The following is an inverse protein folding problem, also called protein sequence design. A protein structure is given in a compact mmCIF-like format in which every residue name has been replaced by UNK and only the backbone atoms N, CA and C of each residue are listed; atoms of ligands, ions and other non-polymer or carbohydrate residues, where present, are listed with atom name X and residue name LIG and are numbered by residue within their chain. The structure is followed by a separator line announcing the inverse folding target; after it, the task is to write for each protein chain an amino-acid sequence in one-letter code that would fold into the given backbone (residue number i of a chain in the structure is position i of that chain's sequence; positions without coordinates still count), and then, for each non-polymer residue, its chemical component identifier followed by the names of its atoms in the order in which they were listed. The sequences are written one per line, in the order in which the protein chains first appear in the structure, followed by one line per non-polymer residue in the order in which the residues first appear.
data_IF_663154572613
#
_entry.id   IF_663154572613
#
_cell.length_a   1.000
_cell.length_b   1.000
_cell.length_c   1.000
_cell.angle_alpha   90.00
_cell.angle_beta   90.00
_cell.angle_gamma   90.00
#
_symmetry.space_group_name_H-M   'P 1'
#
loop_
_entity.id
_entity.type
_entity.pdbx_description
1 polymer ?
#
# COMPACT_ATOMS: atom_id res chain seq x y z
N UNK A 1 -6.19 -38.33 62.94
CA UNK A 1 -5.86 -39.11 64.21
C UNK A 1 -5.43 -40.77 64.61
N UNK A 2 -4.87 -41.10 64.53
CA UNK A 2 -3.32 -41.03 64.74
C UNK A 2 -1.62 -41.36 64.43
N UNK A 3 -1.00 -40.85 64.28
CA UNK A 3 0.50 -41.41 63.52
C UNK A 3 0.76 -43.05 64.81
N UNK A 4 1.58 -43.42 64.29
CA UNK A 4 3.05 -43.99 64.71
C UNK A 4 3.54 -44.81 64.19
N UNK A 5 5.11 -45.12 64.09
CA UNK A 5 6.06 -45.38 64.75
C UNK A 5 6.57 -46.66 64.29
N UNK A 6 7.72 -47.66 64.81
CA UNK A 6 9.04 -47.45 64.37
C UNK A 6 9.42 -48.53 64.28
N UNK A 7 10.71 -48.26 63.81
CA UNK A 7 12.12 -48.58 63.75
C UNK A 7 11.76 -50.77 63.58
N UNK A 8 13.03 -51.44 62.68
CA UNK A 8 13.68 -52.50 63.04
C UNK A 8 14.83 -52.66 62.02
N UNK A 9 16.09 -52.04 62.18
CA UNK A 9 17.35 -52.67 61.36
C UNK A 9 17.59 -54.25 61.43
N UNK A 10 17.65 -55.00 60.47
CA UNK A 10 18.57 -55.90 60.75
C UNK A 10 18.87 -56.49 59.34
N UNK A 11 20.52 -56.07 58.98
CA UNK A 11 21.13 -56.77 57.76
C UNK A 11 21.67 -58.53 58.30
N UNK A 12 21.67 -59.03 57.26
CA UNK A 12 22.86 -59.24 56.41
C UNK A 12 23.55 -59.85 55.61
N UNK A 13 24.38 -59.73 54.76
CA UNK A 13 25.11 -60.08 53.66
C UNK A 13 24.51 -60.98 52.55
N UNK A 14 24.97 -60.35 51.45
CA UNK A 14 25.24 -60.62 50.09
C UNK A 14 25.24 -62.03 49.40
N UNK A 15 24.61 -62.87 48.99
CA UNK A 15 25.25 -64.47 47.94
C UNK A 15 25.35 -63.12 46.83
N UNK A 16 26.23 -63.13 46.42
CA UNK A 16 26.50 -62.60 44.49
C UNK A 16 26.14 -63.47 43.48
N UNK A 17 24.67 -63.53 42.88
CA UNK A 17 24.44 -64.35 41.67
C UNK A 17 24.33 -63.25 40.42
N UNK A 18 25.53 -63.72 39.48
CA UNK A 18 25.56 -62.76 38.19
C UNK A 18 24.58 -62.45 37.56
N UNK A 19 23.86 -61.15 37.47
CA UNK A 19 22.63 -60.89 36.88
C UNK A 19 23.53 -60.37 35.31
N UNK A 20 22.98 -60.47 34.23
CA UNK A 20 23.23 -59.95 33.30
C UNK A 20 22.93 -58.53 33.03
N UNK A 21 23.36 -57.81 33.44
CA UNK A 21 23.39 -56.83 33.19
C UNK A 21 23.23 -56.12 31.58
N UNK A 22 21.73 -56.07 30.95
CA UNK A 22 21.38 -55.54 29.61
C UNK A 22 22.10 -53.71 30.08
N UNK A 23 22.48 -53.56 29.59
CA UNK A 23 23.18 -52.04 29.15
C UNK A 23 22.61 -51.58 28.32
N UNK A 24 21.69 -50.54 28.18
CA UNK A 24 20.50 -50.09 27.75
C UNK A 24 22.52 -48.72 27.12
N UNK A 25 22.65 -48.68 26.24
CA UNK A 25 23.38 -47.30 25.23
C UNK A 25 22.38 -46.95 24.88
N UNK A 26 22.69 -45.26 25.30
CA UNK A 26 21.33 -44.30 24.62
C UNK A 26 22.00 -43.62 23.48
N UNK A 27 21.54 -44.74 22.51
CA UNK A 27 21.22 -44.21 21.38
C UNK A 27 20.51 -43.03 21.35
N UNK A 28 21.52 -41.64 21.25
CA UNK A 28 20.93 -40.18 20.80
C UNK A 28 20.41 -40.67 19.72
N UNK A 29 18.80 -39.79 19.75
CA UNK A 29 18.38 -39.94 17.94
C UNK A 29 19.13 -39.00 17.38
N UNK A 30 19.54 -39.45 16.56
CA UNK A 30 20.00 -38.25 15.33
C UNK A 30 18.74 -37.89 14.63
N UNK A 31 18.17 -37.02 15.03
CA UNK A 31 17.03 -36.37 14.32
C UNK A 31 17.24 -35.87 13.14
N UNK A 32 16.54 -35.67 12.02
CA UNK A 32 16.75 -34.96 10.54
C UNK A 32 17.49 -33.61 11.26
N UNK A 33 18.31 -33.38 11.24
CA UNK A 33 19.06 -32.04 10.95
C UNK A 33 18.08 -31.37 9.97
N UNK A 34 17.35 -30.67 10.09
CA UNK A 34 16.70 -29.33 9.08
C UNK A 34 17.75 -28.39 9.15
N UNK A 35 18.59 -28.57 7.61
CA UNK A 35 19.10 -28.07 6.79
C UNK A 35 18.59 -27.26 6.75
N UNK A 36 18.38 -25.85 7.01
CA UNK A 36 18.00 -24.48 6.79
C UNK A 36 18.48 -24.16 5.45
N UNK A 37 17.45 -24.65 4.22
CA UNK A 37 18.38 -23.98 3.42
C UNK A 37 18.33 -22.26 3.16
N UNK A 38 19.37 -21.69 3.12
CA UNK A 38 19.56 -20.12 3.64
C UNK A 38 18.90 -19.98 1.78
N UNK A 39 17.66 -19.74 1.42
CA UNK A 39 16.88 -19.18 0.56
C UNK A 39 17.16 -17.43 1.02
N UNK A 40 18.00 -16.67 -0.22
CA UNK A 40 18.28 -15.36 -0.17
C UNK A 40 17.18 -14.92 -0.08
N UNK A 41 16.23 -14.02 0.50
CA UNK A 41 15.00 -13.32 0.19
C UNK A 41 15.18 -12.02 -0.72
N UNK A 42 14.24 -11.23 -1.22
CA UNK A 42 14.45 -10.17 -1.94
C UNK A 42 14.82 -8.93 -1.05
N UNK A 43 14.44 -8.83 0.34
CA UNK A 43 15.03 -8.02 1.55
C UNK A 43 16.72 -8.38 1.83
N UNK A 44 17.49 -9.69 1.47
CA UNK A 44 18.61 -9.61 1.61
C UNK A 44 19.02 -9.31 0.26
N UNK A 45 18.72 -9.07 -1.04
CA UNK A 45 18.70 -8.91 -2.22
C UNK A 45 18.91 -7.32 -2.09
N UNK A 46 17.95 -6.57 -1.89
CA UNK A 46 17.89 -5.14 -1.55
C UNK A 46 18.84 -3.99 -0.60
N UNK A 47 19.27 -5.29 0.34
CA UNK A 47 20.18 -4.42 1.56
C UNK A 47 21.54 -5.22 0.82
N UNK A 48 22.19 -6.14 -0.37
CA UNK A 48 23.26 -6.26 -0.66
C UNK A 48 23.38 -5.31 -1.60
N UNK A 49 22.34 -4.90 -2.52
CA UNK A 49 22.66 -4.17 -3.95
C UNK A 49 22.39 -2.63 -2.90
N UNK A 50 21.95 -2.77 -1.69
CA UNK A 50 22.53 -0.82 -1.79
C UNK A 50 21.14 -0.03 -1.89
N UNK A 51 19.88 0.01 -2.67
CA UNK A 51 19.15 0.25 -3.11
C UNK A 51 17.67 -0.70 -3.46
N UNK A 52 16.88 0.04 -2.89
CA UNK A 52 15.32 -0.06 -3.44
C UNK A 52 14.85 0.58 -4.55
N UNK A 53 13.96 -0.59 -5.53
CA UNK A 53 13.30 0.18 -6.58
C UNK A 53 11.62 0.39 -6.26
N UNK A 54 11.15 1.25 -6.33
CA UNK A 54 10.32 1.83 -6.40
C UNK A 54 9.06 2.16 -7.61
N UNK A 55 8.02 0.95 -7.66
CA UNK A 55 7.07 1.56 -8.47
C UNK A 55 5.83 2.61 -8.33
N UNK A 56 6.12 3.52 -9.57
CA UNK A 56 5.10 4.23 -8.79
C UNK A 56 4.41 4.81 -10.59
N UNK A 57 2.99 5.72 -10.34
CA UNK A 57 2.56 6.07 -11.76
C UNK A 57 2.80 7.70 -11.40
N UNK A 58 3.43 8.50 -10.23
CA UNK A 58 3.60 9.66 -10.83
C UNK A 58 2.24 10.41 -11.09
N UNK A 59 1.22 10.40 -10.95
CA UNK A 59 -0.29 10.83 -11.10
C UNK A 59 -1.63 10.61 -10.47
N UNK A 60 -1.13 10.58 -9.29
CA UNK A 60 -2.07 10.69 -7.98
C UNK A 60 -1.75 11.42 -6.77
N UNK A 61 -1.99 12.97 -6.70
CA UNK A 61 -1.56 13.77 -5.84
C UNK A 61 -2.87 13.32 -4.32
N UNK A 62 -2.48 13.27 -3.38
CA UNK A 62 -1.18 13.48 -2.88
C UNK A 62 -0.15 12.61 -2.62
N UNK A 63 -0.14 11.52 -3.15
CA UNK A 63 1.02 9.89 -2.83
C UNK A 63 1.79 10.50 -3.26
N UNK A 64 2.05 10.51 -4.84
CA UNK A 64 2.89 10.64 -6.00
C UNK A 64 2.89 11.32 -6.82
N UNK A 65 3.30 12.20 -7.28
CA UNK A 65 3.59 12.82 -8.46
C UNK A 65 5.08 13.21 -9.21
N UNK A 66 4.79 13.15 -10.34
CA UNK A 66 6.35 13.26 -11.24
C UNK A 66 6.20 14.26 -12.05
N UNK A 67 7.56 15.47 -11.28
CA UNK A 67 7.91 16.69 -11.96
C UNK A 67 8.56 16.36 -13.25
N UNK A 68 7.83 16.97 -14.34
CA UNK A 68 8.70 17.31 -15.36
C UNK A 68 9.33 18.89 -15.92
N UNK A 69 10.33 18.78 -17.03
CA UNK A 69 10.48 20.41 -16.92
C UNK A 69 9.41 21.22 -17.24
N UNK A 70 8.06 21.14 -17.60
CA UNK A 70 7.12 21.89 -17.64
C UNK A 70 6.80 22.35 -16.09
N UNK A 71 7.24 21.40 -14.83
CA UNK A 71 6.47 21.49 -13.85
C UNK A 71 6.88 22.67 -13.08
N UNK A 72 6.50 23.77 -12.95
CA UNK A 72 6.99 24.93 -11.72
C UNK A 72 6.45 24.74 -10.16
N UNK A 73 7.51 24.59 -9.78
CA UNK A 73 7.27 24.35 -7.88
C UNK A 73 7.07 25.29 -7.59
N UNK A 74 6.13 25.11 -6.22
CA UNK A 74 5.86 26.44 -5.41
C UNK A 74 7.19 27.05 -4.68
N UNK A 75 7.39 28.41 -4.72
CA UNK A 75 8.24 28.75 -3.76
C UNK A 75 9.88 28.79 -4.14
N UNK A 76 9.94 28.14 -5.42
CA UNK A 76 11.34 28.01 -5.94
C UNK A 76 11.89 26.26 -5.57
N UNK A 77 11.08 25.91 -4.62
CA UNK A 77 11.68 24.43 -3.99
C UNK A 77 12.22 23.90 -5.57
N UNK A 78 13.39 22.86 -4.25
CA UNK A 78 13.69 22.06 -5.18
C UNK A 78 14.07 20.31 -4.51
N UNK A 79 14.04 19.82 -5.52
CA UNK A 79 13.89 18.02 -5.17
C UNK A 79 14.78 17.12 -5.97
N UNK A 80 15.67 16.43 -4.73
CA UNK A 80 16.53 15.54 -4.87
C UNK A 80 16.05 14.57 -5.84
N UNK A 81 14.71 14.36 -6.45
CA UNK A 81 14.50 13.25 -7.24
C UNK A 81 12.75 14.05 -7.93
N UNK A 82 12.58 13.47 -9.21
CA UNK A 82 11.57 14.13 -9.98
C UNK A 82 9.99 13.12 -9.80
N UNK A 83 10.12 12.60 -8.57
CA UNK A 83 8.86 12.42 -7.71
C UNK A 83 8.65 13.22 -6.45
N UNK A 84 7.55 13.78 -6.51
CA UNK A 84 6.91 14.37 -5.30
C UNK A 84 5.92 13.67 -4.37
N UNK A 85 5.46 13.64 -3.05
CA UNK A 85 4.26 13.07 -2.38
C UNK A 85 4.71 12.59 -1.48
N UNK A 86 3.35 12.37 -0.18
CA UNK A 86 3.82 11.11 0.38
C UNK A 86 4.48 9.68 1.06
N UNK A 87 3.95 9.28 -0.34
CA UNK A 87 4.38 7.88 -0.91
C UNK A 87 5.97 8.06 -1.24
N UNK A 88 6.36 9.08 -1.74
CA UNK A 88 7.51 9.30 -2.00
C UNK A 88 8.49 9.89 -0.76
N UNK A 89 8.23 10.73 -0.12
CA UNK A 89 8.46 10.90 1.12
C UNK A 89 9.14 9.20 2.32
N UNK A 90 7.29 8.68 2.04
CA UNK A 90 7.40 6.76 2.72
C UNK A 90 8.52 6.25 1.83
N UNK A 91 8.66 6.16 0.95
CA UNK A 91 9.91 5.27 0.10
C UNK A 91 11.42 5.59 0.46
N UNK A 92 11.16 6.67 0.77
CA UNK A 92 12.75 7.59 1.24
C UNK A 92 12.89 6.70 2.56
N UNK A 93 11.81 6.98 4.14
CA UNK A 93 12.04 6.07 5.11
C UNK A 93 12.00 5.08 5.41
N UNK A 94 11.41 4.31 4.24
CA UNK A 94 11.60 2.98 3.77
C UNK A 94 12.87 2.32 3.61
N UNK A 95 13.70 2.99 2.93
CA UNK A 95 15.04 3.19 2.88
C UNK A 95 16.05 3.53 3.41
N UNK A 96 15.82 4.37 4.54
CA UNK A 96 16.75 4.55 5.49
C UNK A 96 16.49 3.95 6.75
N UNK A 97 15.20 3.30 6.87
CA UNK A 97 14.94 1.63 7.88
C UNK A 97 15.75 0.98 7.18
N UNK A 98 15.87 0.48 5.98
CA UNK A 98 16.50 -0.49 5.99
C UNK A 98 18.24 -0.27 5.50
N UNK A 99 18.77 0.89 6.12
CA UNK A 99 19.82 1.40 6.08
C UNK A 99 20.37 1.44 4.97
N UNK A 100 19.77 1.65 3.84
CA UNK A 100 20.35 1.29 2.50
C UNK A 100 21.56 2.95 2.05
N UNK A 101 22.39 2.55 1.46
CA UNK A 101 23.24 3.75 1.52
C UNK A 101 23.29 4.66 0.20
N UNK A 102 22.39 4.31 -0.37
CA UNK A 102 21.79 5.19 -1.79
C UNK A 102 20.33 5.06 -1.79
N UNK A 103 19.76 6.29 -2.24
CA UNK A 103 18.46 6.64 -2.27
C UNK A 103 17.48 5.75 -3.27
N UNK A 104 15.73 5.76 -2.58
CA UNK A 104 15.11 4.83 -3.77
C UNK A 104 15.35 5.53 -5.14
N UNK A 105 15.54 4.08 -6.06
CA UNK A 105 15.23 4.49 -7.33
C UNK A 105 13.69 4.68 -7.78
N UNK A 106 12.85 5.29 -8.33
CA UNK A 106 11.77 5.51 -8.85
C UNK A 106 11.94 4.88 -9.72
N UNK A 107 10.64 4.21 -10.57
CA UNK A 107 10.70 3.20 -11.76
C UNK A 107 8.96 3.35 -12.18
N UNK A 108 9.17 4.27 -13.16
CA UNK A 108 7.47 4.85 -13.81
C UNK A 108 7.02 3.36 -13.99
N UNK A 109 5.37 3.46 -13.86
CA UNK A 109 4.61 2.70 -14.27
C UNK A 109 2.97 3.08 -14.76
N UNK A 110 2.17 2.31 -14.42
CA UNK A 110 0.87 3.05 -15.57
C UNK A 110 0.15 1.54 -14.48
N UNK A 111 -1.04 2.69 -13.34
CA UNK A 111 -2.46 1.53 -13.22
C UNK A 111 -2.48 0.07 -13.40
N UNK A 112 -2.65 0.03 -14.90
CA UNK A 112 -3.23 -1.15 -15.41
C UNK A 112 -2.09 -2.05 -15.75
N UNK A 113 -0.51 -1.69 -15.65
CA UNK A 113 0.53 -2.34 -15.52
C UNK A 113 0.88 -2.56 -14.18
N UNK A 114 0.90 -2.06 -12.85
CA UNK A 114 1.55 -2.58 -11.81
C UNK A 114 1.82 -3.88 -11.11
N UNK A 115 0.66 -4.72 -11.31
CA UNK A 115 0.67 -5.80 -11.23
C UNK A 115 1.70 -7.18 -12.26
N UNK A 116 1.19 -6.75 -13.50
CA UNK A 116 2.37 -7.12 -14.47
C UNK A 116 3.93 -6.75 -14.31
N UNK A 117 4.09 -5.61 -13.72
CA UNK A 117 5.35 -4.79 -13.47
C UNK A 117 5.91 -5.54 -12.38
N UNK A 118 5.55 -5.72 -11.33
CA UNK A 118 6.27 -6.17 -9.85
C UNK A 118 6.47 -7.78 -10.25
N UNK A 119 5.26 -8.25 -10.97
CA UNK A 119 5.58 -9.74 -11.16
C UNK A 119 7.09 -10.27 -12.47
N UNK A 120 6.96 -8.91 -13.16
CA UNK A 120 8.11 -9.27 -14.21
C UNK A 120 9.64 -8.22 -13.59
N UNK A 121 9.13 -8.74 -11.92
CA UNK A 121 10.62 -8.12 -11.18
C UNK A 121 10.79 -6.02 -11.20
N UNK A 122 10.19 -5.26 -12.41
CA UNK A 122 10.78 -4.26 -12.81
C UNK A 122 11.05 -3.31 -11.54
N UNK A 123 10.49 -3.27 -10.37
CA UNK A 123 10.54 -2.76 -9.03
C UNK A 123 10.49 -4.00 -7.82
N UNK A 124 10.56 -3.38 -6.53
CA UNK A 124 10.81 -4.47 -5.83
C UNK A 124 9.52 -4.34 -4.86
N UNK A 125 8.88 -2.93 -4.89
CA UNK A 125 7.41 -2.24 -4.31
C UNK A 125 7.03 -1.71 -5.05
N UNK A 126 5.80 -1.25 -5.04
CA UNK A 126 4.94 -0.34 -5.51
C UNK A 126 4.38 0.19 -4.55
N UNK A 127 4.56 2.16 -4.85
CA UNK A 127 4.12 3.07 -3.96
C UNK A 127 3.74 3.96 -4.26
N UNK A 128 2.51 4.79 -3.93
CA UNK A 128 1.61 5.40 -4.84
C UNK A 128 -0.11 5.37 -4.74
N UNK A 129 -0.59 5.16 -3.63
CA UNK A 129 -1.75 4.80 -3.07
C UNK A 129 -2.75 3.75 -4.15
N UNK A 130 -1.89 2.86 -3.74
CA UNK A 130 -2.33 1.76 -4.37
C UNK A 130 -3.32 1.06 -3.67
N UNK A 131 -5.02 0.69 -4.50
CA UNK A 131 -5.76 0.10 -3.67
C UNK A 131 -6.04 -1.48 -3.55
N UNK A 132 -6.22 -1.92 -2.49
CA UNK A 132 -6.10 -3.56 -2.16
C UNK A 132 -7.20 -3.99 -2.92
N UNK A 133 -7.13 -4.71 -3.96
CA UNK A 133 -7.96 -5.64 -4.48
C UNK A 133 -7.95 -7.22 -4.09
N UNK A 134 -8.90 -7.95 -4.24
CA UNK A 134 -8.62 -8.71 -4.95
C UNK A 134 -8.01 -9.71 -6.21
N UNK A 135 -8.40 -8.95 -7.18
CA UNK A 135 -7.61 -9.63 -8.28
C UNK A 135 -6.07 -8.59 -8.53
N UNK A 136 -5.54 -7.89 -7.40
CA UNK A 136 -4.00 -7.88 -7.60
C UNK A 136 -3.41 -9.18 -6.73
N UNK A 137 -4.19 -9.26 -5.40
CA UNK A 137 -3.64 -10.22 -4.42
C UNK A 137 -3.38 -11.30 -5.13
N UNK A 138 -4.37 -11.73 -5.93
CA UNK A 138 -3.93 -12.99 -6.64
C UNK A 138 -2.64 -13.46 -7.03
N UNK A 139 -1.95 -12.31 -7.28
CA UNK A 139 -0.86 -13.03 -7.72
C UNK A 139 0.43 -11.99 -7.12
N UNK A 140 -0.08 -10.97 -6.49
CA UNK A 140 1.14 -10.14 -5.31
C UNK A 140 0.42 -9.82 -4.10
N UNK A 141 1.90 -9.43 -3.00
CA UNK A 141 0.87 -9.37 -1.50
C UNK A 141 0.80 -7.61 -1.12
N UNK A 142 0.51 -7.38 -0.28
CA UNK A 142 0.33 -6.18 -0.26
C UNK A 142 0.58 -6.08 1.69
N UNK A 143 1.24 -4.92 1.63
CA UNK A 143 1.81 -4.03 2.86
C UNK A 143 -0.09 -4.04 3.77
N UNK A 144 0.13 -4.14 5.06
CA UNK A 144 -1.03 -4.02 6.33
C UNK A 144 -1.48 -2.79 5.15
N UNK A 145 -3.02 -2.20 5.38
CA UNK A 145 -3.60 -0.93 4.73
C UNK A 145 -2.68 0.21 5.84
N UNK A 146 -2.22 1.10 4.58
CA UNK A 146 -1.70 2.56 4.81
C UNK A 146 -2.84 3.61 4.90
N UNK A 147 -3.76 3.95 4.06
CA UNK A 147 -4.42 4.17 4.58
C UNK A 147 -6.01 4.02 3.77
N UNK A 148 -7.10 4.02 4.89
CA UNK A 148 -8.28 3.76 4.76
C UNK A 148 -9.19 4.85 3.34
N UNK A 149 -9.53 4.70 2.40
CA UNK A 149 -9.96 5.75 1.19
C UNK A 149 -12.04 4.93 0.65
N UNK A 150 -12.50 5.58 0.13
CA UNK A 150 -13.56 4.83 -0.47
C UNK A 150 -14.41 6.20 -1.74
N UNK A 151 -14.75 5.50 -2.21
CA UNK A 151 -15.57 6.62 -3.96
C UNK A 151 -16.60 7.57 -3.54
N UNK A 152 -16.30 8.57 -3.85
CA UNK A 152 -16.98 9.62 -3.91
C UNK A 152 -17.03 10.82 -5.12
N UNK A 153 -18.01 11.19 -5.73
CA UNK A 153 -18.18 12.40 -6.96
C UNK A 153 -17.59 13.56 -6.60
N UNK A 154 -16.55 13.94 -7.33
CA UNK A 154 -16.08 15.54 -7.23
C UNK A 154 -16.74 16.11 -9.25
N UNK A 155 -17.48 16.97 -8.92
CA UNK A 155 -18.60 17.77 -9.78
C UNK A 155 -18.37 19.41 -9.67
N UNK A 156 -18.77 19.99 -10.57
CA UNK A 156 -18.47 21.74 -10.38
C UNK A 156 -19.74 22.00 -9.46
N UNK A 157 -19.23 23.03 -8.40
CA UNK A 157 -19.68 23.47 -7.27
C UNK A 157 -21.31 23.84 -7.99
N UNK A 158 -21.11 24.50 -9.27
CA UNK A 158 -22.44 24.82 -10.09
C UNK A 158 -23.95 23.96 -10.12
N UNK A 159 -23.18 22.14 -10.27
CA UNK A 159 -24.06 21.53 -10.34
C UNK A 159 -24.54 21.08 -9.60
N UNK A 160 -24.38 21.29 -8.24
CA UNK A 160 -24.39 20.49 -7.11
C UNK A 160 -25.85 19.97 -6.19
N UNK A 161 -26.66 20.95 -6.87
CA UNK A 161 -28.13 20.55 -6.91
C UNK A 161 -29.15 19.40 -7.80
N UNK A 162 -27.81 19.21 -8.56
CA UNK A 162 -28.34 18.15 -9.87
C UNK A 162 -27.29 17.17 -9.69
N UNK A 163 -26.60 16.80 -8.92
CA UNK A 163 -25.83 15.19 -8.64
C UNK A 163 -25.49 15.53 -6.94
N UNK A 164 -26.33 14.55 -6.55
CA UNK A 164 -26.77 14.22 -4.85
C UNK A 164 -25.96 12.76 -4.39
N UNK A 165 -26.20 11.72 -5.54
CA UNK A 165 -25.69 10.21 -5.74
C UNK A 165 -25.67 10.02 -6.83
N UNK A 166 -25.36 8.79 -6.82
CA UNK A 166 -25.07 7.73 -7.97
C UNK A 166 -26.29 7.48 -8.43
N UNK A 167 -27.37 7.71 -8.50
CA UNK A 167 -28.38 7.48 -9.04
C UNK A 167 -28.82 8.40 -10.20
N UNK A 168 -28.50 10.14 -9.40
CA UNK A 168 -28.57 11.46 -10.04
C UNK A 168 -27.43 11.83 -11.07
N UNK A 169 -26.28 10.51 -10.62
CA UNK A 169 -25.06 10.91 -11.60
C UNK A 169 -25.62 9.77 -13.19
N UNK A 170 -26.24 8.50 -12.66
CA UNK A 170 -26.61 7.47 -13.55
C UNK A 170 -27.74 7.70 -14.53
N UNK A 171 -27.39 8.75 -15.22
CA UNK A 171 -28.93 9.17 -16.34
C UNK A 171 -27.90 9.36 -18.06
N UNK A 172 -28.67 9.43 -18.97
CA UNK A 172 -28.23 9.51 -20.36
C UNK A 172 -27.08 10.70 -20.70
N UNK A 173 -27.78 11.60 -19.91
CA UNK A 173 -27.12 12.71 -20.08
C UNK A 173 -25.80 13.14 -19.77
N UNK A 174 -25.56 12.07 -18.49
CA UNK A 174 -23.99 12.51 -17.64
C UNK A 174 -23.20 12.08 -18.32
N UNK A 175 -21.95 12.51 -18.57
CA UNK A 175 -20.71 12.01 -18.25
C UNK A 175 -19.60 11.96 -17.42
N UNK A 176 -19.40 11.17 -17.23
CA UNK A 176 -18.12 10.35 -16.21
C UNK A 176 -16.69 10.47 -16.53
N UNK A 177 -15.93 10.96 -16.19
CA UNK A 177 -14.44 11.04 -16.57
C UNK A 177 -13.90 9.90 -15.58
N UNK A 178 -13.25 8.91 -16.42
CA UNK A 178 -12.01 8.35 -15.35
C UNK A 178 -10.51 7.80 -15.89
N UNK A 179 -10.00 7.62 -15.28
CA UNK A 179 -8.69 7.48 -15.14
C UNK A 179 -8.42 5.97 -16.11
N UNK A 180 -7.45 5.80 -16.96
CA UNK A 180 -7.57 4.75 -17.40
C UNK A 180 -6.99 3.52 -16.72
N UNK A 181 -7.40 2.26 -16.55
CA UNK A 181 -6.73 0.86 -16.22
C UNK A 181 -6.74 0.62 -14.41
N UNK A 182 -7.32 2.03 -14.01
CA UNK A 182 -7.56 1.98 -12.45
C UNK A 182 -8.58 1.32 -11.30
N UNK A 183 -8.94 1.23 -10.27
CA UNK A 183 -10.28 1.18 -9.72
C UNK A 183 -11.57 1.88 -9.64
N UNK A 184 -10.81 3.09 -10.31
CA UNK A 184 -11.74 4.01 -10.63
C UNK A 184 -12.89 3.63 -11.99
N UNK A 185 -11.96 3.79 -13.07
CA UNK A 185 -12.59 2.99 -14.53
C UNK A 185 -13.53 1.52 -14.05
N UNK A 186 -12.79 1.06 -13.28
CA UNK A 186 -14.02 -0.96 -12.51
C UNK A 186 -14.85 -0.17 -12.01
N UNK A 187 -15.03 1.09 -11.17
CA UNK A 187 -16.04 1.02 -10.63
C UNK A 187 -17.15 1.74 -10.74
N UNK A 188 -16.70 2.68 -12.58
CA UNK A 188 -18.00 3.16 -12.84
C UNK A 188 -18.39 2.42 -14.21
N UNK A 189 -17.43 1.33 -14.43
CA UNK A 189 -18.46 0.42 -15.52
C UNK A 189 -19.17 -0.35 -15.06
N UNK A 190 -19.02 -0.74 -13.66
CA UNK A 190 -19.58 -1.68 -12.95
C UNK A 190 -21.19 -1.19 -12.30
N UNK A 191 -21.10 0.31 -12.06
CA UNK A 191 -22.19 1.23 -11.63
C UNK A 191 -23.11 2.04 -12.17
N UNK A 192 -22.33 2.06 -13.83
CA UNK A 192 -23.29 3.11 -14.40
C UNK A 192 -23.23 2.87 -15.57
N UNK A 193 -24.58 2.72 -15.45
CA UNK A 193 -25.70 1.68 -16.88
C UNK A 193 -26.27 2.61 -17.57
N UNK A 194 -26.47 3.77 -17.53
CA UNK A 194 -26.68 5.13 -18.74
C UNK A 194 -26.12 5.90 -18.72
N UNK A 195 -25.11 6.68 -17.52
CA UNK A 195 -24.41 7.61 -17.89
C UNK A 195 -23.10 6.89 -18.97
N UNK A 196 -22.79 7.76 -19.39
CA UNK A 196 -20.92 7.87 -20.15
C UNK A 196 -19.97 7.29 -19.73
N UNK A 197 -19.80 6.30 -19.30
CA UNK A 197 -18.08 6.48 -18.93
C UNK A 197 -16.96 6.87 -20.10
N UNK A 198 -16.35 8.21 -19.76
CA UNK A 198 -15.24 8.65 -20.54
C UNK A 198 -13.50 8.55 -20.24
N UNK A 199 -12.69 7.76 -20.54
CA UNK A 199 -11.60 7.75 -20.24
C UNK A 199 -10.88 8.56 -20.61
N UNK A 200 -9.71 9.32 -20.07
CA UNK A 200 -9.49 10.65 -20.01
C UNK A 200 -8.20 9.92 -19.52
N UNK A 201 -7.24 9.81 -20.67
CA UNK A 201 -5.51 8.95 -20.96
C UNK A 201 -4.67 10.19 -20.16
N UNK A 202 -4.86 10.84 -19.93
CA UNK A 202 -4.03 12.08 -18.91
C UNK A 202 -4.55 12.22 -17.74
N UNK A 203 -3.90 11.84 -16.64
CA UNK A 203 -4.54 11.47 -15.17
C UNK A 203 -4.31 12.74 -14.81
N UNK A 204 -3.37 13.37 -15.01
CA UNK A 204 -3.24 14.80 -14.68
C UNK A 204 -4.46 16.10 -14.83
N UNK A 205 -5.59 15.15 -16.35
CA UNK A 205 -6.19 16.42 -17.06
C UNK A 205 -8.03 16.01 -16.62
N UNK A 206 -7.88 14.62 -15.65
CA UNK A 206 -9.24 14.44 -15.39
C UNK A 206 -9.77 15.59 -14.49
N UNK A 207 -9.82 15.99 -13.88
CA UNK A 207 -10.12 17.18 -13.09
C UNK A 207 -10.68 18.39 -13.75
N UNK A 208 -9.17 17.91 -14.44
CA UNK A 208 -9.99 19.39 -15.95
C UNK A 208 -10.78 19.46 -16.50
N UNK A 209 -10.63 17.91 -16.95
CA UNK A 209 -12.21 17.95 -18.28
C UNK A 209 -13.47 17.87 -17.29
N UNK A 210 -13.95 17.70 -15.87
CA UNK A 210 -14.27 18.58 -14.81
C UNK A 210 -14.95 20.16 -15.12
N UNK A 211 -14.01 20.10 -14.59
CA UNK A 211 -13.65 22.24 -14.64
C UNK A 211 -14.33 22.56 -15.90
N UNK A 212 -13.78 22.44 -17.42
CA UNK A 212 -14.23 22.49 -18.80
C UNK A 212 -15.36 22.29 -18.83
N UNK A 213 -16.45 21.27 -18.00
CA UNK A 213 -17.57 20.72 -18.74
C UNK A 213 -17.83 19.77 -19.66
N UNK A 214 -16.72 19.55 -20.18
CA UNK A 214 -16.58 17.98 -20.76
C UNK A 214 -16.96 16.43 -20.57
N UNK A 215 -16.96 16.64 -19.31
CA UNK A 215 -16.84 15.39 -18.31
C UNK A 215 -18.40 16.88 -17.06
N UNK A 216 -19.04 15.87 -16.59
CA UNK A 216 -19.87 16.14 -15.52
C UNK A 216 -19.65 15.85 -14.18
N UNK A 217 -18.96 14.34 -14.17
CA UNK A 217 -18.19 14.38 -12.40
C UNK A 217 -16.87 13.57 -12.76
N UNK A 218 -16.05 13.53 -11.98
CA UNK A 218 -15.38 12.33 -11.81
C UNK A 218 -15.51 11.44 -10.45
N UNK A 219 -15.25 10.26 -10.63
CA UNK A 219 -15.43 9.00 -9.23
C UNK A 219 -14.42 8.59 -9.41
N UNK A 220 -13.51 9.33 -7.53
CA UNK A 220 -12.75 8.70 -6.73
C UNK A 220 -12.43 8.75 -5.75
N UNK A 221 -11.00 8.12 -5.04
CA UNK A 221 -11.19 7.97 -3.66
C UNK A 221 -10.96 9.41 -2.63
N UNK A 222 -12.26 9.94 -1.61
CA UNK A 222 -12.24 10.68 -1.39
C UNK A 222 -11.30 11.88 -0.82
N UNK A 223 -10.25 11.15 -0.38
CA UNK A 223 -8.43 11.79 -0.13
C UNK A 223 -8.76 12.65 -1.58
N UNK A 224 -8.21 12.40 -2.46
CA UNK A 224 -8.32 12.74 -4.01
C UNK A 224 -9.11 13.50 -4.16
N UNK A 225 -10.64 13.58 -3.78
CA UNK A 225 -11.45 14.82 -3.90
C UNK A 225 -11.56 15.86 -3.32
N UNK A 226 -11.30 15.76 -2.02
CA UNK A 226 -10.96 16.31 -0.42
C UNK A 226 -9.72 17.23 -1.64
N UNK A 227 -8.82 16.41 -1.90
CA UNK A 227 -7.19 17.50 -2.53
C UNK A 227 -8.44 17.96 -3.32
N UNK A 228 -8.80 17.82 -4.22
CA UNK A 228 -8.88 18.71 -5.52
C UNK A 228 -10.12 19.74 -5.29
N UNK A 229 -11.07 19.44 -4.25
CA UNK A 229 -11.57 20.73 -4.07
C UNK A 229 -11.21 21.89 -3.18
N UNK A 230 -9.88 21.76 -2.22
CA UNK A 230 -8.94 22.17 -1.94
C UNK A 230 -8.63 23.33 -2.72
N UNK A 231 -8.04 22.58 -3.88
CA UNK A 231 -6.66 23.36 -4.76
C UNK A 231 -8.30 23.87 -5.55
N UNK A 232 -9.28 23.84 -6.57
CA UNK A 232 -10.29 24.30 -6.91
C UNK A 232 -11.47 24.58 -6.09
N UNK A 233 -11.14 25.73 -4.83
CA UNK A 233 -12.05 26.00 -4.11
C UNK A 233 -13.56 26.64 -4.89
N UNK A 234 -14.56 26.40 -4.47
CA UNK A 234 -15.52 27.66 -4.88
C UNK A 234 -16.13 26.68 -6.95
N UNK A 235 -15.01 26.18 -7.06
CA UNK A 235 -15.04 25.54 -8.75
C UNK A 235 -15.38 23.87 -8.65
N UNK A 236 -14.80 23.58 -7.76
CA UNK A 236 -15.33 21.72 -7.53
C UNK A 236 -15.58 21.51 -6.12
N UNK A 237 -16.83 20.58 -6.43
CA UNK A 237 -17.27 20.47 -5.10
C UNK A 237 -17.58 18.75 -4.79
N UNK A 238 -17.49 18.60 -3.79
CA UNK A 238 -17.79 16.68 -3.63
C UNK A 238 -19.11 16.59 -3.47
N UNK A 239 -19.62 15.46 -4.23
CA UNK A 239 -20.95 15.14 -4.03
C UNK A 239 -21.47 14.40 -2.52
N UNK A 240 -20.73 13.71 -1.50
CA UNK A 240 -20.70 13.13 -0.71
C UNK A 240 -19.68 13.08 -0.03
N UNK A 241 -20.11 13.55 2.14
CA UNK A 241 -18.92 13.57 3.00
C UNK A 241 -18.81 11.64 2.97
N UNK A 242 -19.48 10.82 2.64
CA UNK A 242 -19.57 9.65 3.03
C UNK A 242 -19.45 8.43 1.98
N UNK A 243 -18.10 7.88 2.34
CA UNK A 243 -17.90 7.36 0.22
C UNK A 243 -19.15 6.15 0.35
N UNK A 244 -19.21 5.93 -1.20
CA UNK A 244 -19.97 4.94 -1.33
C UNK A 244 -19.61 3.70 -1.54
N UNK A 245 -18.02 3.29 -1.22
CA UNK A 245 -17.55 2.02 -0.98
C UNK A 245 -16.52 2.18 0.21
N UNK A 246 -15.99 0.86 0.34
CA UNK A 246 -15.10 0.62 1.45
C UNK A 246 -14.03 0.58 0.64
N UNK A 247 -12.30 0.89 0.71
CA UNK A 247 -11.61 0.25 0.33
C UNK A 247 -10.21 1.10 1.09
N UNK A 248 -8.88 0.03 0.78
CA UNK A 248 -8.15 0.30 1.60
C UNK A 248 -6.79 0.37 0.29
N UNK A 249 -5.77 1.30 0.87
CA UNK A 249 -5.00 1.38 -0.19
C UNK A 249 -3.54 0.69 0.52
N UNK A 250 -2.47 0.10 -0.06
CA UNK A 250 -1.37 -0.37 0.82
C UNK A 250 -0.18 -0.53 -0.48
N UNK A 251 1.32 -1.21 0.12
CA UNK A 251 2.03 -1.21 -0.66
C UNK A 251 2.08 -2.57 -1.08
N UNK A 252 1.99 -2.76 -2.89
CA UNK A 252 2.09 -3.29 -3.45
C UNK A 252 3.48 -3.83 -3.44
N UNK A 253 3.60 -5.68 -3.31
CA UNK A 253 4.65 -6.07 -3.05
C UNK A 253 5.11 -7.73 -3.72
N UNK A 254 5.83 -8.24 -4.11
CA UNK A 254 5.71 -9.34 -4.65
C UNK A 254 5.67 -10.98 -3.70
N UNK A 255 5.44 -11.94 -4.16
CA UNK A 255 5.35 -12.73 -3.10
C UNK A 255 6.42 -13.34 -2.32
N UNK A 256 7.08 -12.35 -1.65
CA UNK A 256 7.97 -12.31 -1.05
C UNK A 256 7.74 -12.20 0.95
N UNK A 257 7.63 -13.60 1.35
CA UNK A 257 7.17 -13.33 2.57
C UNK A 257 7.89 -12.56 4.01
N UNK A 258 9.26 -12.54 3.43
CA UNK A 258 10.15 -11.67 4.50
C UNK A 258 10.46 -10.03 4.14
N UNK A 259 10.70 -9.78 2.93
CA UNK A 259 10.00 -8.48 2.01
C UNK A 259 8.53 -8.03 3.18
N UNK A 260 7.50 -9.19 2.87
CA UNK A 260 6.80 -8.20 3.43
C UNK A 260 6.32 -8.52 4.80
N UNK A 261 6.82 -9.02 5.78
CA UNK A 261 6.78 -8.93 6.92
C UNK A 261 7.80 -7.45 7.11
N UNK A 262 8.72 -7.28 6.88
CA UNK A 262 9.57 -6.10 7.12
C UNK A 262 9.10 -4.99 6.79
N UNK A 263 8.65 -5.08 5.42
CA UNK A 263 7.57 -3.55 5.38
C UNK A 263 6.30 -3.33 6.06
N UNK A 264 5.99 -4.17 6.78
CA UNK A 264 4.51 -3.95 7.78
C UNK A 264 5.15 -3.95 8.73
N UNK A 265 5.96 -3.98 9.62
CA UNK A 265 6.46 -4.08 10.61
C UNK A 265 7.07 -2.66 10.80
N UNK A 266 7.60 -1.73 9.72
CA UNK A 266 8.06 -0.53 9.27
C UNK A 266 6.51 0.53 9.48
N UNK A 267 6.05 -0.44 8.76
CA UNK A 267 4.58 0.73 7.95
C UNK A 267 3.94 0.44 9.83
N UNK A 268 3.53 -0.18 10.53
CA UNK A 268 3.12 0.02 12.04
C UNK A 268 3.85 0.46 12.81
N UNK A 269 5.56 0.97 12.50
CA UNK A 269 6.03 1.85 13.33
C UNK A 269 5.90 3.44 12.98
N UNK A 270 5.87 3.60 11.55
CA UNK A 270 5.34 4.73 10.65
C UNK A 270 4.00 5.40 11.15
N UNK A 271 2.88 4.64 11.20
CA UNK A 271 1.18 4.62 12.04
C UNK A 271 1.62 4.87 13.47
N UNK A 272 2.22 3.83 14.00
CA UNK A 272 2.07 4.49 15.48
C UNK A 272 2.71 5.30 15.92
N UNK A 273 4.14 5.93 15.34
CA UNK A 273 4.71 7.10 15.64
C UNK A 273 3.77 8.46 15.31
N UNK A 274 2.95 8.44 14.45
CA UNK A 274 2.41 9.10 13.74
C UNK A 274 2.82 9.54 12.27
N UNK A 275 4.18 9.75 12.20
CA UNK A 275 4.89 10.28 11.51
C UNK A 275 3.94 9.82 9.72
N UNK A 276 3.49 8.71 9.56
CA UNK A 276 2.29 9.33 8.16
C UNK A 276 1.18 9.98 8.36
N UNK A 277 1.15 10.07 9.57
CA UNK A 277 -0.31 11.38 9.47
C UNK A 277 0.48 12.91 9.10
N UNK A 278 1.41 13.06 10.35
CA UNK A 278 1.86 14.13 9.88
C UNK A 278 2.95 14.49 8.03
N UNK A 279 3.51 13.25 7.72
CA UNK A 279 3.59 13.32 6.32
C UNK A 279 2.69 13.79 5.16
N UNK A 280 1.16 13.06 5.42
CA UNK A 280 -0.12 13.03 4.52
C UNK A 280 -0.65 14.13 4.60
N UNK A 281 -0.51 15.02 6.28
CA UNK A 281 -1.08 16.26 6.15
C UNK A 281 -0.37 17.17 5.57
N UNK A 282 0.75 17.21 5.39
CA UNK A 282 1.53 17.79 5.03
C UNK A 282 1.49 18.44 3.12
N UNK A 283 1.31 17.02 2.46
CA UNK A 283 1.47 16.88 1.51
C UNK A 283 0.03 17.37 0.81
N UNK A 284 -0.83 16.85 1.64
CA UNK A 284 -2.47 17.48 1.55
C UNK A 284 -2.34 19.28 1.30
N UNK A 285 -1.47 19.71 2.71
CA UNK A 285 -1.45 21.53 2.48
C UNK A 285 -0.91 21.90 1.02
N UNK A 286 0.32 20.53 0.57
CA UNK A 286 1.12 21.74 -0.02
C UNK A 286 0.58 21.82 -1.29
N UNK A 287 0.91 23.65 -1.62
CA UNK A 287 0.62 24.16 -3.18
C UNK A 287 1.05 23.26 -4.07
N UNK A 288 0.52 22.15 -4.89
CA UNK A 288 0.69 21.37 -5.51
C UNK A 288 0.92 21.93 -7.53
N UNK A 289 2.05 21.95 -7.86
CA UNK A 289 1.64 22.41 -8.89
C UNK A 289 0.56 22.05 -10.09
N UNK A 290 0.32 23.40 -10.88
CA UNK A 290 -1.24 23.59 -11.41
C UNK A 290 -0.68 22.92 -12.43
N UNK A 291 -1.07 22.15 -13.39
CA UNK A 291 -0.87 21.93 -14.84
C UNK A 291 -1.60 22.66 -15.60
#
# INVERSE_FOLDING_TARGET
MPLFRVLGLVAPLLTLTAGHEITYESQDPIGPSFSSVNTTSLLDTIRTRGYIRVGTTGDYKPFTYQLDNATTLPDGTTFNTTYIGADVDMAQSLSNALSLPSSPIFVPSAWANLTMDIAANKFDIAMGGVSITLARAQTSFFSTPVQRVGKTGCIRCADKGKYTDLKSLDVVSTKIAANPGGTNEAFDRATFTKAQVVIVEDNNAVYQAVIDGTADAMVSDKIEVELQVNLNNGTLCMVNEVPWTFEELGYLLPRDDVLKIFVDTWWRIQEGSGAWNATLEKWMGYKWPVV
#
